data_IF_994692216755
#
_entry.id   IF_994692216755
#
_cell.length_a   1.000
_cell.length_b   1.000
_cell.length_c   1.000
_cell.angle_alpha   90.00
_cell.angle_beta   90.00
_cell.angle_gamma   90.00
#
_symmetry.space_group_name_H-M   'P 1'
#
loop_
_entity.id
_entity.type
_entity.pdbx_description
1 polymer ?
#
# COMPACT_ATOMS: atom_id res chain seq x y z
N UNK A 1 32.47 89.40 48.66
CA UNK A 1 31.76 89.07 47.33
C UNK A 1 32.13 87.97 46.39
N UNK A 2 31.75 86.86 46.83
CA UNK A 2 31.81 85.38 45.89
C UNK A 2 30.66 84.64 46.03
N UNK A 3 29.83 84.48 44.46
CA UNK A 3 28.37 83.71 44.74
C UNK A 3 29.11 81.69 44.03
N UNK A 4 28.46 81.07 45.22
CA UNK A 4 28.93 80.29 44.98
C UNK A 4 27.76 79.45 44.12
N UNK A 5 28.66 78.66 43.19
CA UNK A 5 27.31 77.54 42.11
C UNK A 5 27.77 75.98 42.50
N UNK A 6 26.70 75.64 43.10
CA UNK A 6 26.43 74.36 43.21
C UNK A 6 26.16 73.57 42.02
N UNK A 7 27.04 72.69 41.47
CA UNK A 7 26.96 71.48 40.44
C UNK A 7 26.17 70.34 40.88
N UNK A 8 25.24 70.03 40.32
CA UNK A 8 24.26 69.04 40.32
C UNK A 8 24.48 67.92 38.81
N UNK A 9 25.10 66.88 39.72
CA UNK A 9 24.99 65.85 38.87
C UNK A 9 24.01 64.87 38.64
N UNK A 10 23.52 64.42 36.97
CA UNK A 10 22.70 63.86 37.10
C UNK A 10 22.95 62.21 37.02
N UNK A 11 22.63 61.55 38.28
CA UNK A 11 21.97 60.18 38.51
C UNK A 11 21.25 59.57 37.10
N UNK A 12 22.37 58.86 35.98
CA UNK A 12 21.81 58.28 34.96
C UNK A 12 21.35 56.60 35.87
N UNK A 13 20.45 56.35 35.84
CA UNK A 13 20.07 55.08 35.86
C UNK A 13 19.72 54.40 34.96
N UNK A 14 21.05 53.37 34.69
CA UNK A 14 20.77 52.14 33.41
C UNK A 14 20.11 51.40 34.22
N UNK A 15 18.33 51.13 33.94
CA UNK A 15 17.87 49.91 33.76
C UNK A 15 18.38 48.85 32.57
N UNK A 16 18.90 47.69 33.14
CA UNK A 16 19.48 46.77 32.45
C UNK A 16 17.87 45.91 32.33
N UNK A 17 17.31 46.00 31.03
CA UNK A 17 16.46 45.41 30.57
C UNK A 17 16.80 43.78 29.92
N UNK A 18 17.22 43.21 31.33
CA UNK A 18 17.09 41.33 30.74
C UNK A 18 16.23 41.19 29.44
N UNK A 19 16.23 41.15 28.27
CA UNK A 19 15.09 40.79 27.32
C UNK A 19 15.30 39.25 27.45
N UNK A 20 14.87 38.34 27.97
CA UNK A 20 14.69 37.22 27.91
C UNK A 20 14.59 36.46 26.28
N UNK A 21 15.53 36.30 25.77
CA UNK A 21 15.18 36.10 24.21
C UNK A 21 14.84 34.38 24.75
N UNK A 22 13.26 34.53 24.09
CA UNK A 22 12.42 33.23 23.87
C UNK A 22 13.18 32.86 22.87
N UNK A 23 14.25 31.76 23.07
CA UNK A 23 14.43 31.20 21.86
C UNK A 23 13.84 30.27 21.10
N UNK A 24 12.56 30.70 20.64
CA UNK A 24 11.62 29.85 19.84
C UNK A 24 11.80 28.87 19.27
N UNK A 25 12.14 27.47 20.13
CA UNK A 25 12.48 26.46 19.39
C UNK A 25 11.85 26.37 18.14
N UNK A 26 12.74 26.17 16.77
CA UNK A 26 12.37 26.01 15.73
C UNK A 26 11.54 24.82 16.01
N UNK A 27 9.96 24.57 15.14
CA UNK A 27 8.99 23.99 15.40
C UNK A 27 9.54 22.56 14.52
N UNK A 28 9.72 21.37 14.93
CA UNK A 28 10.24 20.37 13.61
C UNK A 28 9.05 20.27 13.06
N UNK A 29 9.72 19.80 12.12
CA UNK A 29 8.35 19.66 10.91
C UNK A 29 9.07 18.07 10.35
N UNK A 30 8.19 17.50 10.43
CA UNK A 30 8.57 15.33 9.72
C UNK A 30 7.58 16.25 8.45
N UNK A 31 8.33 15.22 7.24
CA UNK A 31 7.78 15.19 6.02
C UNK A 31 7.21 13.98 5.67
N UNK A 32 6.19 13.31 5.25
CA UNK A 32 5.95 11.79 4.74
C UNK A 32 4.83 12.11 3.56
N UNK A 33 5.45 11.43 2.74
CA UNK A 33 4.66 11.07 1.48
C UNK A 33 4.03 9.47 1.39
N UNK A 34 3.33 9.21 1.18
CA UNK A 34 2.27 8.28 1.65
C UNK A 34 1.45 7.95 0.38
N UNK A 35 0.55 7.21 0.23
CA UNK A 35 -0.59 6.79 -0.64
C UNK A 35 -2.03 7.60 -0.17
N UNK A 36 -2.28 7.82 -1.63
CA UNK A 36 -3.76 9.18 -0.97
C UNK A 36 -5.10 7.76 -0.22
N UNK A 37 -5.82 8.54 1.02
CA UNK A 37 -6.35 7.47 1.52
C UNK A 37 -6.03 6.77 2.22
N UNK A 38 -4.82 6.68 2.82
CA UNK A 38 -4.32 5.80 3.41
C UNK A 38 -3.69 5.92 4.84
N UNK A 39 -4.51 6.90 5.55
CA UNK A 39 -3.95 7.09 6.86
C UNK A 39 -5.45 8.00 7.73
N UNK A 40 -6.10 8.18 8.57
CA UNK A 40 -7.17 8.85 9.17
C UNK A 40 -6.37 10.11 9.06
N UNK A 41 -7.03 11.22 9.15
CA UNK A 41 -7.02 12.61 9.76
C UNK A 41 -6.77 12.95 11.58
N UNK A 42 -7.61 12.05 11.68
CA UNK A 42 -7.54 12.04 13.62
C UNK A 42 -5.81 11.11 13.60
N UNK A 43 -5.51 10.16 12.94
CA UNK A 43 -4.33 9.71 13.76
C UNK A 43 -3.13 11.21 13.22
N UNK A 44 -3.35 11.69 12.19
CA UNK A 44 -1.76 12.60 12.04
C UNK A 44 -2.38 13.85 13.28
N UNK A 45 -3.20 14.34 13.39
CA UNK A 45 -3.58 15.19 14.23
C UNK A 45 -3.00 15.06 15.96
N UNK A 46 -3.55 13.73 16.19
CA UNK A 46 -3.19 13.15 17.43
C UNK A 46 -1.33 12.84 17.71
N UNK A 47 -0.95 12.28 16.29
CA UNK A 47 0.86 12.58 16.71
C UNK A 47 1.21 13.79 16.32
N UNK A 48 0.75 14.56 16.04
CA UNK A 48 1.76 16.32 15.91
C UNK A 48 1.12 16.70 17.57
N UNK A 49 0.22 16.12 18.18
CA UNK A 49 -0.43 16.90 19.88
C UNK A 49 0.71 15.75 20.51
N UNK A 50 0.58 14.44 20.52
CA UNK A 50 1.59 13.73 20.64
C UNK A 50 3.78 13.91 21.16
N UNK A 51 3.59 14.20 19.82
CA UNK A 51 5.11 14.87 19.74
C UNK A 51 5.38 15.95 20.16
N UNK A 52 4.78 16.54 19.75
CA UNK A 52 5.18 18.59 19.57
C UNK A 52 5.71 18.51 17.74
N UNK A 53 5.72 17.38 16.93
CA UNK A 53 6.20 17.81 15.78
C UNK A 53 4.70 18.17 14.88
N UNK A 54 5.39 19.25 14.06
CA UNK A 54 4.93 19.66 12.44
C UNK A 54 4.49 18.52 11.93
N UNK A 55 3.57 18.08 11.36
CA UNK A 55 3.39 16.91 10.17
C UNK A 55 3.05 17.41 9.00
N UNK A 56 4.12 17.18 7.59
CA UNK A 56 3.70 17.65 6.36
C UNK A 56 3.72 16.36 5.45
N UNK A 57 2.38 16.28 5.29
CA UNK A 57 2.00 14.91 4.80
C UNK A 57 1.24 15.18 3.64
N UNK A 58 2.33 14.60 2.37
CA UNK A 58 1.63 14.64 0.62
C UNK A 58 1.19 12.94 0.41
N UNK A 59 0.58 13.03 -0.76
CA UNK A 59 -0.01 12.10 -1.07
C UNK A 59 0.88 11.93 -2.92
N UNK A 60 0.78 10.03 -2.37
CA UNK A 60 1.43 10.07 -4.04
C UNK A 60 0.10 8.52 -4.47
N UNK A 61 0.06 8.58 -6.32
CA UNK A 61 -0.87 7.55 -6.52
C UNK A 61 -0.35 6.26 -6.88
N UNK A 62 0.78 6.51 -7.35
CA UNK A 62 2.11 5.21 -8.16
C UNK A 62 3.18 5.12 -7.55
N UNK A 63 4.37 4.15 -7.68
CA UNK A 63 5.31 4.15 -7.03
C UNK A 63 6.15 4.25 -7.93
N UNK A 64 5.94 4.51 -8.86
CA UNK A 64 6.21 5.34 -10.02
C UNK A 64 6.55 6.73 -9.71
N UNK A 65 5.82 7.24 -9.41
CA UNK A 65 5.36 8.66 -8.72
C UNK A 65 6.50 8.47 -7.47
N UNK A 66 6.58 7.71 -6.73
CA UNK A 66 7.35 7.87 -5.14
C UNK A 66 8.46 7.81 -6.16
N UNK A 67 8.46 6.65 -6.93
CA UNK A 67 10.34 6.25 -7.28
C UNK A 67 11.45 7.24 -8.08
N UNK A 68 10.39 8.01 -9.01
CA UNK A 68 10.84 9.00 -9.46
C UNK A 68 11.57 10.20 -8.59
N UNK A 69 10.47 10.36 -7.67
CA UNK A 69 11.09 11.17 -6.18
C UNK A 69 12.36 11.01 -5.70
N UNK A 70 12.25 10.22 -5.58
CA UNK A 70 13.12 9.25 -5.19
C UNK A 70 14.68 9.29 -5.30
N UNK A 71 14.75 9.10 -6.68
CA UNK A 71 16.10 8.69 -8.01
C UNK A 71 16.59 9.86 -7.74
N UNK A 72 15.60 11.20 -7.36
CA UNK A 72 16.19 12.70 -7.48
C UNK A 72 17.69 13.00 -6.83
N UNK A 73 17.68 11.69 -5.74
CA UNK A 73 18.70 11.91 -4.87
C UNK A 73 18.52 12.63 -3.45
N UNK A 74 17.34 13.69 -3.58
CA UNK A 74 16.67 14.87 -2.77
C UNK A 74 15.46 14.65 -2.65
N UNK A 75 14.58 13.51 -1.80
CA UNK A 75 13.20 13.62 -1.94
C UNK A 75 12.44 14.57 -1.50
N UNK A 76 13.26 15.62 -0.29
CA UNK A 76 12.83 16.16 0.36
C UNK A 76 11.64 15.80 1.61
N UNK A 77 11.59 14.53 1.65
CA UNK A 77 11.01 13.58 2.69
C UNK A 77 11.60 12.40 3.83
N UNK A 78 11.29 12.88 4.99
CA UNK A 78 11.60 11.60 6.10
C UNK A 78 11.22 10.85 6.24
N UNK A 79 9.76 10.14 5.88
CA UNK A 79 9.27 9.13 5.62
C UNK A 79 8.30 8.67 4.43
N UNK A 80 8.91 7.63 3.81
CA UNK A 80 7.89 7.23 3.08
C UNK A 80 7.39 5.87 2.64
N UNK A 81 6.80 5.75 1.81
CA UNK A 81 6.18 4.66 2.05
C UNK A 81 5.65 3.34 0.27
N UNK A 82 6.90 3.10 0.06
CA UNK A 82 6.76 1.88 -0.82
C UNK A 82 6.14 0.72 -1.01
N UNK A 83 5.68 0.27 -2.34
CA UNK A 83 5.31 -1.00 -2.21
C UNK A 83 6.49 -1.92 -1.69
N UNK A 84 6.97 -3.41 -1.55
CA UNK A 84 7.95 -4.26 -1.38
C UNK A 84 8.58 -4.36 -2.69
N UNK A 85 8.17 -4.27 -3.88
CA UNK A 85 8.90 -4.60 -4.75
C UNK A 85 9.76 -3.90 -5.39
N UNK A 86 9.25 -2.15 -5.23
CA UNK A 86 9.96 -1.37 -5.54
C UNK A 86 10.48 -0.63 -4.51
N UNK A 87 10.75 -1.10 -2.95
CA UNK A 87 11.66 -1.36 -1.75
C UNK A 87 12.33 -1.90 -1.89
N UNK A 88 12.42 -3.17 -2.93
CA UNK A 88 13.66 -3.89 -2.78
C UNK A 88 14.23 -3.21 -4.14
N UNK A 89 14.07 -2.80 -4.92
CA UNK A 89 15.18 -1.88 -6.00
C UNK A 89 15.61 -0.88 -5.57
N UNK A 90 14.76 0.35 -4.44
CA UNK A 90 15.35 1.21 -3.69
C UNK A 90 16.68 1.00 -3.27
N UNK A 91 16.05 -0.51 -2.56
CA UNK A 91 17.24 -0.70 -1.53
C UNK A 91 18.60 -0.90 -2.01
N UNK A 92 18.82 -1.44 -3.55
CA UNK A 92 19.43 -2.10 -4.18
C UNK A 92 20.22 -0.45 -4.69
N UNK A 93 19.60 0.74 -4.79
CA UNK A 93 19.72 1.37 -5.69
C UNK A 93 20.91 2.85 -4.16
N UNK A 94 20.42 1.89 -3.01
CA UNK A 94 20.90 2.85 -1.58
C UNK A 94 20.50 4.10 -0.92
N UNK A 95 18.92 4.41 -1.80
CA UNK A 95 18.24 5.22 -1.58
C UNK A 95 18.07 5.14 -0.04
N UNK A 96 17.41 3.98 0.81
CA UNK A 96 17.10 4.29 2.24
C UNK A 96 18.74 4.35 3.00
N UNK A 97 18.11 4.63 4.23
CA UNK A 97 19.09 4.04 5.46
C UNK A 97 18.72 2.61 6.35
N UNK A 98 19.62 1.97 6.29
CA UNK A 98 19.32 1.24 7.46
C UNK A 98 18.41 1.37 9.19
N UNK A 99 17.17 0.50 9.18
CA UNK A 99 17.38 1.07 10.79
C UNK A 99 17.88 0.87 11.42
N UNK A 100 17.83 1.59 12.53
CA UNK A 100 18.07 0.89 13.80
C UNK A 100 16.91 1.36 14.61
N UNK A 101 16.84 -0.98 15.00
CA UNK A 101 16.05 -1.41 16.06
C UNK A 101 15.46 -0.89 17.29
N UNK A 102 17.02 -0.34 17.95
CA UNK A 102 16.43 0.34 19.01
C UNK A 102 15.38 1.16 19.34
N UNK A 103 15.54 2.17 18.53
CA UNK A 103 14.38 3.22 18.33
C UNK A 103 13.34 2.52 17.50
N UNK A 104 12.83 1.51 17.43
CA UNK A 104 11.71 0.66 17.22
C UNK A 104 11.47 0.10 18.55
N UNK A 105 10.74 0.11 19.69
CA UNK A 105 10.27 -0.63 20.78
C UNK A 105 8.92 -1.38 20.33
N UNK A 106 8.33 -0.51 19.81
CA UNK A 106 7.04 -1.60 19.32
C UNK A 106 7.32 -2.57 18.20
N UNK A 107 8.03 -2.51 17.44
CA UNK A 107 8.76 -3.63 16.71
C UNK A 107 8.37 -5.08 16.69
N UNK A 108 8.23 -5.34 18.57
CA UNK A 108 7.75 -6.60 18.67
C UNK A 108 6.22 -7.18 18.84
N UNK A 109 5.38 -5.96 18.28
CA UNK A 109 3.86 -5.97 17.66
C UNK A 109 3.89 -6.53 16.35
N UNK A 110 4.79 -6.66 15.88
CA UNK A 110 4.51 -6.95 14.73
C UNK A 110 4.70 -8.54 14.35
N UNK A 111 3.65 -9.27 13.14
CA UNK A 111 3.55 -10.41 13.42
C UNK A 111 5.11 -11.36 12.04
N UNK A 112 5.57 -12.28 13.06
CA UNK A 112 6.65 -13.20 12.63
C UNK A 112 6.57 -13.54 11.46
N UNK A 113 5.66 -14.48 11.39
CA UNK A 113 5.55 -15.02 9.62
C UNK A 113 4.92 -14.05 8.32
N UNK A 114 4.19 -12.58 8.57
CA UNK A 114 4.30 -12.01 7.83
C UNK A 114 5.76 -11.16 7.24
N UNK A 115 6.44 -10.66 8.49
CA UNK A 115 8.19 -10.66 8.77
C UNK A 115 8.71 -11.32 7.81
N UNK A 116 8.55 -12.46 7.89
CA UNK A 116 9.10 -13.93 7.25
C UNK A 116 9.28 -13.60 5.66
N UNK A 117 8.17 -13.39 5.20
CA UNK A 117 7.38 -13.29 3.79
C UNK A 117 8.53 -11.72 3.19
N UNK A 118 8.20 -10.65 3.81
CA UNK A 118 9.02 -9.27 3.33
C UNK A 118 10.10 -9.53 3.18
N UNK A 119 11.19 -10.53 4.33
CA UNK A 119 12.81 -10.56 3.95
C UNK A 119 12.76 -11.06 2.17
N UNK A 120 12.03 -11.55 1.25
CA UNK A 120 12.26 -11.75 0.08
C UNK A 120 12.65 -10.51 -0.75
N UNK A 121 12.11 -9.42 -0.19
CA UNK A 121 12.11 -7.54 -0.70
C UNK A 121 12.74 -7.07 0.32
N UNK A 122 13.20 -7.13 1.34
CA UNK A 122 14.07 -6.65 2.09
C UNK A 122 14.65 -7.73 3.06
N UNK A 123 15.88 -8.63 2.58
CA UNK A 123 16.45 -9.30 3.18
C UNK A 123 17.14 -8.93 5.36
N UNK A 124 16.39 -9.81 5.86
CA UNK A 124 16.37 -9.17 7.39
C UNK A 124 16.00 -8.42 8.12
N UNK A 125 14.64 -7.53 6.71
CA UNK A 125 13.96 -6.53 7.44
C UNK A 125 14.95 -5.63 7.96
N UNK A 126 15.78 -4.91 7.07
CA UNK A 126 17.00 -3.65 7.96
C UNK A 126 16.25 -2.53 7.29
N UNK A 127 15.49 -2.21 6.48
CA UNK A 127 15.10 -0.99 5.59
C UNK A 127 13.70 0.12 5.81
N UNK A 128 12.95 -1.06 6.14
CA UNK A 128 11.79 -0.83 6.13
C UNK A 128 11.16 -1.33 7.08
N UNK A 129 9.52 -0.86 7.70
CA UNK A 129 9.09 -1.70 8.50
C UNK A 129 7.24 -1.51 7.72
N UNK A 130 7.01 -3.06 7.76
CA UNK A 130 5.22 -2.29 7.23
C UNK A 130 4.54 -2.10 7.68
N UNK A 131 3.75 -1.25 6.85
CA UNK A 131 2.47 -0.71 7.30
C UNK A 131 1.37 -1.01 6.98
N UNK A 132 0.61 -1.33 5.78
CA UNK A 132 -0.68 -2.29 5.67
C UNK A 132 -0.16 -3.32 4.27
N UNK A 133 -0.99 -4.43 4.68
CA UNK A 133 -0.64 -5.62 3.30
C UNK A 133 -1.98 -6.05 2.95
N UNK A 134 -1.88 -6.70 1.82
CA UNK A 134 -3.04 -7.18 0.87
C UNK A 134 -2.98 -8.53 -0.20
N UNK A 135 -3.68 -8.50 -0.39
CA UNK A 135 -3.87 -9.95 -1.78
C UNK A 135 -4.44 -9.11 -3.34
N UNK A 136 -4.17 -10.02 -3.90
CA UNK A 136 -4.78 -9.82 -5.26
C UNK A 136 -5.74 -10.92 -5.63
N UNK A 137 -7.22 -10.43 -5.79
CA UNK A 137 -8.08 -11.02 -5.51
C UNK A 137 -9.27 -10.81 -6.54
N UNK A 138 -10.56 -11.73 -6.53
CA UNK A 138 -11.32 -11.67 -7.38
C UNK A 138 -12.63 -10.89 -6.95
N UNK A 139 -13.09 -9.86 -6.71
CA UNK A 139 -14.25 -9.30 -6.66
C UNK A 139 -15.39 -9.54 -7.75
N UNK A 140 -16.27 -10.00 -7.08
CA UNK A 140 -17.94 -10.09 -7.74
C UNK A 140 -19.04 -9.40 -7.62
N UNK A 141 -20.21 -9.62 -8.31
CA UNK A 141 -21.49 -9.43 -8.15
C UNK A 141 -21.98 -10.80 -8.10
N UNK A 142 -22.12 -11.75 -7.07
CA UNK A 142 -22.68 -12.81 -7.07
C UNK A 142 -23.89 -13.21 -8.02
N UNK A 143 -24.95 -12.55 -7.95
CA UNK A 143 -26.24 -11.93 -8.51
C UNK A 143 -25.74 -12.47 -10.06
N UNK A 144 -24.87 -11.69 -10.65
CA UNK A 144 -24.96 -11.62 -12.02
C UNK A 144 -23.95 -12.49 -12.51
N UNK A 145 -23.29 -13.04 -11.58
CA UNK A 145 -22.24 -14.37 -11.55
C UNK A 145 -23.05 -15.65 -12.00
N UNK A 146 -23.70 -15.94 -10.63
CA UNK A 146 -25.04 -17.20 -11.08
C UNK A 146 -25.55 -16.68 -12.33
N UNK A 147 -26.06 -15.65 -12.53
CA UNK A 147 -26.81 -15.18 -13.51
C UNK A 147 -26.02 -16.18 -15.23
N UNK A 148 -24.98 -15.83 -15.03
CA UNK A 148 -24.10 -16.28 -16.10
C UNK A 148 -23.35 -17.72 -16.40
N UNK A 149 -23.20 -18.08 -15.16
CA UNK A 149 -22.33 -19.68 -14.86
C UNK A 149 -23.22 -20.41 -14.20
N UNK A 150 -24.47 -20.05 -13.45
CA UNK A 150 -24.60 -21.12 -12.84
C UNK A 150 -24.42 -21.09 -11.44
N UNK A 151 -24.59 -22.01 -10.79
CA UNK A 151 -24.30 -22.50 -9.15
C UNK A 151 -22.84 -22.52 -8.61
N UNK A 152 -22.54 -23.40 -9.66
CA UNK A 152 -21.42 -23.91 -9.55
C UNK A 152 -20.03 -22.83 -10.02
N UNK A 153 -20.45 -21.87 -10.01
CA UNK A 153 -19.15 -20.74 -10.54
C UNK A 153 -18.11 -20.76 -10.05
N UNK A 154 -17.16 -21.26 -11.11
CA UNK A 154 -15.53 -20.88 -9.53
C UNK A 154 -15.28 -19.95 -9.11
N UNK A 155 -15.93 -19.06 -8.48
CA UNK A 155 -15.37 -17.97 -8.00
C UNK A 155 -14.05 -17.62 -6.82
N UNK A 156 -13.69 -19.01 -6.20
CA UNK A 156 -12.58 -19.38 -6.02
C UNK A 156 -11.26 -19.38 -6.24
N UNK A 157 -11.40 -19.39 -7.51
CA UNK A 157 -10.20 -20.02 -8.62
C UNK A 157 -10.17 -18.88 -9.96
N UNK A 158 -8.82 -18.90 -10.36
CA UNK A 158 -8.37 -18.40 -11.16
C UNK A 158 -8.79 -18.63 -12.82
N UNK A 159 -9.39 -20.21 -12.58
CA UNK A 159 -10.26 -20.56 -13.80
C UNK A 159 -11.38 -19.90 -13.72
N UNK A 160 -12.28 -18.54 -12.90
CA UNK A 160 -13.11 -17.71 -13.38
C UNK A 160 -12.25 -16.76 -14.51
N UNK A 161 -11.48 -16.49 -14.42
CA UNK A 161 -10.49 -15.51 -15.29
C UNK A 161 -9.53 -16.21 -16.43
N UNK A 162 -9.21 -16.87 -16.28
CA UNK A 162 -8.34 -17.87 -17.29
C UNK A 162 -9.08 -18.65 -18.29
N UNK A 163 -9.79 -19.58 -17.55
CA UNK A 163 -10.59 -20.30 -18.68
C UNK A 163 -11.75 -19.46 -19.52
N UNK A 164 -11.63 -19.46 -20.91
CA UNK A 164 -12.19 -19.27 -21.71
C UNK A 164 -13.73 -19.30 -22.05
N UNK A 165 -13.71 -20.83 -21.32
CA UNK A 165 -15.49 -20.89 -21.35
C UNK A 165 -16.40 -19.72 -20.21
N UNK A 166 -15.14 -20.20 -19.03
CA UNK A 166 -16.18 -18.52 -17.55
C UNK A 166 -15.96 -17.65 -18.38
N UNK A 167 -15.12 -16.90 -18.68
CA UNK A 167 -14.81 -15.27 -18.86
C UNK A 167 -15.58 -15.04 -20.27
N UNK A 168 -15.85 -15.76 -20.94
CA UNK A 168 -16.93 -15.73 -22.43
C UNK A 168 -18.47 -15.63 -22.10
N UNK A 169 -18.65 -15.93 -20.77
CA UNK A 169 -19.86 -16.00 -20.23
C UNK A 169 -20.40 -14.80 -19.30
N UNK A 170 -19.12 -14.16 -18.88
CA UNK A 170 -19.28 -13.33 -18.49
C UNK A 170 -18.97 -11.85 -18.68
N UNK A 171 -18.59 -12.21 -19.92
CA UNK A 171 -18.68 -10.82 -21.39
C UNK A 171 -19.49 -9.91 -20.94
N UNK A 172 -20.56 -10.11 -21.17
CA UNK A 172 -22.15 -9.57 -20.86
C UNK A 172 -22.53 -8.62 -19.88
N UNK A 173 -21.67 -9.08 -19.03
CA UNK A 173 -22.05 -8.22 -17.38
C UNK A 173 -20.84 -7.43 -16.89
N UNK A 174 -20.03 -7.48 -17.94
CA UNK A 174 -18.23 -6.99 -17.77
C UNK A 174 -17.27 -7.26 -16.44
N UNK A 175 -16.28 -7.63 -17.23
CA UNK A 175 -14.80 -8.01 -16.45
C UNK A 175 -14.02 -7.54 -16.68
N UNK A 176 -13.21 -6.58 -15.54
CA UNK A 176 -12.19 -5.73 -15.39
C UNK A 176 -10.84 -6.42 -14.80
N UNK A 177 -10.08 -6.04 -15.30
CA UNK A 177 -8.62 -6.32 -14.95
C UNK A 177 -7.21 -5.22 -14.16
N UNK A 178 -6.73 -5.06 -13.57
CA UNK A 178 -5.73 -4.66 -13.10
C UNK A 178 -4.68 -4.08 -14.39
N UNK A 179 -4.41 -3.04 -14.49
CA UNK A 179 -3.45 -2.27 -15.12
C UNK A 179 -2.02 -2.50 -15.01
N UNK A 180 -1.74 -3.59 -15.04
CA UNK A 180 -0.30 -3.95 -14.07
C UNK A 180 0.08 -5.02 -14.56
N UNK A 181 1.24 -4.92 -15.75
CA UNK A 181 1.86 -6.25 -16.17
C UNK A 181 2.35 -7.17 -15.11
N UNK A 182 3.16 -6.56 -14.27
CA UNK A 182 3.69 -7.15 -12.87
C UNK A 182 2.88 -8.04 -12.05
N UNK A 183 1.39 -7.53 -12.61
CA UNK A 183 0.77 -8.17 -11.27
C UNK A 183 -0.36 -9.23 -12.07
N UNK A 184 -0.85 -9.25 -13.18
CA UNK A 184 -1.21 -9.72 -13.52
C UNK A 184 -0.72 -10.83 -14.03
N UNK A 185 0.27 -10.65 -14.81
CA UNK A 185 0.55 -11.60 -15.20
C UNK A 185 1.90 -12.84 -14.32
N UNK A 186 1.90 -12.43 -13.30
CA UNK A 186 2.40 -13.59 -12.63
C UNK A 186 1.14 -14.51 -12.42
N UNK A 187 -0.20 -13.54 -12.31
CA UNK A 187 -1.61 -14.75 -12.01
C UNK A 187 -1.41 -15.90 -13.67
N UNK A 188 -1.56 -14.90 -14.39
CA UNK A 188 -1.14 -16.04 -15.05
C UNK A 188 -0.93 -16.99 -15.48
N UNK A 189 0.91 -16.91 -15.29
CA UNK A 189 2.02 -17.94 -15.19
C UNK A 189 1.66 -18.96 -13.71
N UNK A 190 0.73 -18.67 -13.13
CA UNK A 190 0.38 -19.51 -11.92
C UNK A 190 -0.59 -20.43 -12.50
N UNK A 191 -1.57 -20.10 -13.14
CA UNK A 191 -2.80 -20.83 -13.54
C UNK A 191 -2.06 -21.52 -14.61
N UNK A 192 -0.66 -21.17 -15.00
CA UNK A 192 -0.38 -22.38 -16.27
C UNK A 192 0.73 -22.97 -15.47
N UNK A 193 0.29 -23.09 -14.02
CA UNK A 193 1.51 -24.27 -13.16
C UNK A 193 3.18 -23.73 -13.57
N UNK A 194 2.96 -22.44 -13.88
CA UNK A 194 4.96 -21.59 -13.83
C UNK A 194 4.86 -20.90 -13.43
N UNK A 195 6.27 -20.68 -12.19
CA UNK A 195 6.43 -20.46 -11.23
C UNK A 195 6.16 -18.74 -11.57
N UNK A 196 5.17 -18.07 -10.83
CA UNK A 196 4.76 -16.67 -11.28
C UNK A 196 5.68 -15.27 -11.00
N UNK A 197 7.00 -15.55 -10.29
CA UNK A 197 7.97 -14.79 -10.31
C UNK A 197 9.31 -15.07 -11.20
N UNK A 198 8.66 -15.69 -12.56
CA UNK A 198 9.89 -16.37 -13.71
C UNK A 198 10.41 -15.45 -14.15
N UNK A 199 11.73 -15.75 -14.12
CA UNK A 199 12.84 -15.43 -15.37
C UNK A 199 13.37 -15.50 -16.45
N UNK A 200 12.28 -16.19 -16.46
CA UNK A 200 12.59 -16.59 -18.09
C UNK A 200 11.19 -16.03 -19.17
N UNK A 201 12.24 -15.23 -20.20
CA UNK A 201 11.25 -14.57 -20.84
C UNK A 201 10.18 -15.51 -22.26
N UNK A 202 10.45 -17.26 -21.98
CA UNK A 202 9.64 -18.08 -22.56
C UNK A 202 8.10 -17.98 -21.64
N UNK A 203 8.57 -18.38 -20.59
CA UNK A 203 7.28 -18.30 -19.88
C UNK A 203 6.37 -17.00 -20.11
N UNK A 204 6.88 -16.01 -20.24
CA UNK A 204 6.15 -14.10 -20.52
C UNK A 204 5.07 -14.52 -21.91
N UNK A 205 6.02 -15.66 -22.98
CA UNK A 205 5.38 -15.72 -24.31
C UNK A 205 4.12 -16.95 -23.99
N UNK A 206 3.84 -17.42 -23.27
CA UNK A 206 3.07 -18.66 -22.73
C UNK A 206 1.91 -17.65 -22.14
N UNK A 207 2.22 -16.77 -21.05
CA UNK A 207 1.06 -16.59 -20.33
C UNK A 207 0.63 -15.16 -21.32
N UNK A 208 1.47 -14.48 -22.58
CA UNK A 208 0.41 -13.44 -23.70
C UNK A 208 -0.19 -13.94 -24.35
N UNK A 209 -0.27 -15.64 -24.74
CA UNK A 209 -0.74 -16.39 -25.39
C UNK A 209 -1.99 -16.78 -24.67
N UNK A 210 -2.23 -17.24 -23.36
CA UNK A 210 -3.15 -17.31 -22.74
C UNK A 210 -4.16 -15.82 -22.62
N UNK A 211 -3.24 -14.73 -22.42
CA UNK A 211 -4.09 -13.49 -22.36
C UNK A 211 -4.79 -12.83 -23.33
N UNK A 212 -4.21 -13.51 -24.47
CA UNK A 212 -4.57 -12.98 -25.90
C UNK A 212 -5.90 -13.54 -25.93
N UNK A 213 -5.90 -14.76 -25.76
CA UNK A 213 -6.93 -15.72 -26.02
C UNK A 213 -8.37 -15.08 -24.97
N UNK A 214 -8.21 -14.54 -23.86
CA UNK A 214 -9.27 -14.11 -23.17
C UNK A 214 -9.36 -12.55 -23.26
N UNK A 215 -8.56 -12.02 -24.11
CA UNK A 215 -8.77 -10.98 -24.21
C UNK A 215 -10.17 -10.02 -24.40
N UNK A 216 -10.59 -10.64 -25.90
CA UNK A 216 -12.16 -10.34 -26.19
C UNK A 216 -13.05 -10.35 -25.30
N UNK A 217 -12.59 -10.65 -24.10
CA UNK A 217 -13.94 -10.86 -23.01
C UNK A 217 -13.71 -9.96 -22.03
N UNK A 218 -12.20 -9.02 -21.88
CA UNK A 218 -12.11 -8.42 -20.76
C UNK A 218 -12.78 -6.85 -21.16
N UNK A 219 -13.64 -6.43 -20.64
CA UNK A 219 -14.09 -4.99 -20.85
C UNK A 219 -12.78 -3.96 -20.82
N UNK A 220 -11.96 -3.84 -19.66
CA UNK A 220 -10.94 -2.80 -19.87
C UNK A 220 -10.26 -3.64 -18.58
N UNK A 221 -8.74 -2.93 -19.07
CA UNK A 221 -7.42 -2.98 -17.78
C UNK A 221 -7.65 -1.24 -17.07
N UNK A 222 -8.00 -1.52 -16.14
CA UNK A 222 -7.62 -0.06 -14.86
C UNK A 222 -7.43 -0.16 -13.68
N UNK A 223 -6.48 -0.19 -12.83
CA UNK A 223 -6.26 -0.27 -11.53
C UNK A 223 -7.01 0.33 -10.13
N UNK A 224 -8.07 1.02 -10.65
CA UNK A 224 -8.76 1.87 -9.70
C UNK A 224 -10.15 1.81 -10.27
N UNK A 225 -10.30 1.69 -11.04
CA UNK A 225 -11.78 2.37 -11.95
C UNK A 225 -13.22 1.07 -11.47
N UNK A 226 -12.38 -0.08 -11.80
CA UNK A 226 -13.17 -1.00 -10.95
C UNK A 226 -13.87 -1.18 -9.73
N UNK A 227 -13.26 -0.28 -8.83
CA UNK A 227 -13.90 0.01 -7.23
C UNK A 227 -15.47 0.51 -7.10
N UNK A 228 -15.44 1.58 -8.19
CA UNK A 228 -16.60 2.33 -8.28
C UNK A 228 -17.12 1.30 -9.39
N UNK A 229 -16.76 1.02 -10.44
CA UNK A 229 -18.25 -0.02 -11.19
C UNK A 229 -18.40 -1.14 -10.48
N UNK A 230 -17.93 -2.11 -10.08
CA UNK A 230 -18.37 -3.24 -9.38
C UNK A 230 -19.07 -2.63 -8.19
N UNK A 231 -19.05 -1.31 -7.75
CA UNK A 231 -19.88 -1.33 -6.47
C UNK A 231 -21.13 -0.37 -7.17
N UNK A 232 -21.45 -0.07 -8.26
CA UNK A 232 -22.75 0.15 -9.17
C UNK A 232 -23.40 -0.66 -9.95
N UNK A 233 -22.65 -2.32 -9.94
CA UNK A 233 -22.94 -3.05 -10.76
C UNK A 233 -22.88 -3.00 -12.14
N UNK A 234 -22.07 -2.06 -12.81
CA UNK A 234 -21.92 -1.68 -13.96
C UNK A 234 -20.93 -2.85 -14.77
N UNK A 235 -20.20 -3.49 -13.80
CA UNK A 235 -19.49 -4.80 -14.18
C UNK A 235 -19.66 -6.07 -12.76
N UNK A 236 -19.44 -7.06 -13.07
CA UNK A 236 -19.38 -7.78 -12.81
C UNK A 236 -18.45 -8.73 -11.74
N UNK A 237 -17.77 -8.83 -12.46
CA UNK A 237 -16.40 -9.27 -12.15
C UNK A 237 -15.06 -8.56 -12.21
N UNK A 238 -14.26 -8.27 -11.56
CA UNK A 238 -12.77 -7.92 -11.30
C UNK A 238 -12.04 -8.74 -10.51
N UNK A 239 -10.83 -8.41 -11.14
CA UNK A 239 -9.29 -8.80 -10.41
C UNK A 239 -8.61 -7.45 -9.84
N UNK A 240 -8.54 -7.44 -8.67
CA UNK A 240 -7.78 -6.28 -8.15
C UNK A 240 -7.78 -6.45 -6.44
N UNK A 241 -7.62 -5.44 -5.47
CA UNK A 241 -6.62 -5.21 -4.34
C UNK A 241 -8.05 -5.83 -3.63
N UNK A 242 -7.89 -6.25 -2.26
CA UNK A 242 -8.56 -6.97 -0.90
C UNK A 242 -9.30 -5.56 -0.78
N UNK A 243 -8.52 -4.97 0.27
CA UNK A 243 -9.51 -3.89 0.75
C UNK A 243 -10.43 -2.63 -0.33
N UNK A 244 -9.85 -3.09 -1.80
CA UNK A 244 -10.44 -2.01 -2.51
C UNK A 244 -11.92 -2.75 -2.81
N UNK A 245 -12.23 -4.23 -2.58
CA UNK A 245 -13.72 -4.72 -2.73
C UNK A 245 -14.64 -4.33 -0.99
N UNK A 246 -13.73 -4.46 0.00
CA UNK A 246 -14.25 -4.15 1.08
C UNK A 246 -14.58 -2.34 0.84
N UNK A 247 -14.20 -1.94 0.56
CA UNK A 247 -14.62 -0.23 0.06
C UNK A 247 -15.59 -0.01 -1.00
N UNK A 248 -15.79 -0.76 -2.17
CA UNK A 248 -16.61 -1.21 -2.90
C UNK A 248 -17.98 -1.60 -2.10
N UNK A 249 -17.52 -2.96 -1.47
CA UNK A 249 -18.87 -3.40 -0.66
C UNK A 249 -19.15 -2.38 0.31
N UNK A 250 -18.37 -1.76 1.03
CA UNK A 250 -19.56 -0.94 1.84
C UNK A 250 -20.34 0.19 1.19
N UNK A 251 -19.66 1.15 0.10
CA UNK A 251 -20.26 2.20 -1.05
C UNK A 251 -21.62 1.17 -1.61
N UNK A 252 -21.60 0.43 -2.02
CA UNK A 252 -22.89 0.02 -2.89
C UNK A 252 -24.27 -0.45 -1.58
N UNK A 253 -23.24 -0.68 0.00
CA UNK A 253 -24.84 -0.87 1.02
C UNK A 253 -25.20 0.18 1.11
N UNK A 254 -23.94 1.37 1.36
CA UNK A 254 -23.94 3.16 1.65
C UNK A 254 -25.01 3.61 0.50
N UNK A 255 -24.88 3.16 -0.71
CA UNK A 255 -25.75 3.72 -1.92
C UNK A 255 -26.91 2.94 -1.87
N UNK A 256 -27.71 1.88 -0.91
CA UNK A 256 -28.52 0.99 -1.08
C UNK A 256 -29.33 0.65 -2.55
N UNK A 257 -28.21 0.68 -3.39
CA UNK A 257 -28.94 0.49 -4.76
C UNK A 257 -29.12 -1.08 -5.26
N UNK A 258 -29.10 -2.21 -4.41
CA UNK A 258 -29.58 -3.30 -4.15
C UNK A 258 -28.39 -4.48 -5.16
N UNK A 259 -26.65 -3.83 -4.73
CA UNK A 259 -25.98 -4.24 -5.79
C UNK A 259 -24.97 -4.78 -4.04
N UNK A 260 -24.42 -6.56 -4.60
CA UNK A 260 -24.02 -6.79 -3.21
C UNK A 260 -22.35 -7.34 -4.41
N UNK A 261 -21.42 -6.80 -3.40
CA UNK A 261 -20.11 -6.85 -4.15
C UNK A 261 -19.57 -7.99 -2.77
N UNK A 262 -19.41 -9.34 -3.31
CA UNK A 262 -18.43 -10.32 -2.57
C UNK A 262 -17.19 -10.42 -3.31
N UNK A 263 -15.92 -10.97 -2.69
CA UNK A 263 -14.61 -11.18 -2.90
C UNK A 263 -14.06 -12.45 -2.76
N UNK A 264 -13.65 -13.17 -3.32
CA UNK A 264 -12.83 -14.75 -3.01
C UNK A 264 -11.04 -14.41 -3.27
N UNK A 265 -10.03 -15.22 -2.50
CA UNK A 265 -8.96 -15.39 -2.37
C UNK A 265 -9.16 -16.92 -3.02
N UNK A 266 -8.67 -16.89 -4.26
CA UNK A 266 -8.34 -18.29 -5.63
C UNK A 266 -7.64 -19.31 -4.42
N UNK A 267 -8.47 -20.39 -4.47
CA UNK A 267 -7.59 -21.35 -3.86
C UNK A 267 -6.38 -21.84 -3.81
N UNK A 268 -5.08 -21.67 -5.40
CA UNK A 268 -4.63 -21.67 -5.80
C UNK A 268 -3.45 -20.71 -5.19
N UNK A 269 -3.96 -19.90 -4.60
CA UNK A 269 -2.81 -18.63 -3.76
C UNK A 269 -2.64 -17.52 -5.08
N UNK A 270 -2.55 -16.15 -4.31
CA UNK A 270 -2.18 -15.03 -4.86
C UNK A 270 -0.88 -14.32 -4.61
N UNK A 271 -0.66 -13.40 -5.12
CA UNK A 271 0.61 -12.05 -4.61
C UNK A 271 -0.13 -11.28 -3.35
N UNK A 272 0.81 -11.63 -2.38
CA UNK A 272 0.67 -10.62 -0.85
C UNK A 272 1.38 -10.32 -1.44
N UNK A 273 0.98 -8.31 -1.25
CA UNK A 273 2.28 -7.52 -1.33
C UNK A 273 1.94 -6.18 0.13
N UNK A 274 2.82 -5.91 0.82
CA UNK A 274 3.24 -5.01 1.69
C UNK A 274 3.91 -3.59 1.26
N UNK A 275 3.07 -2.40 1.99
CA UNK A 275 3.54 -1.10 1.57
C UNK A 275 4.21 -0.42 2.57
N UNK A 276 5.40 -0.14 2.87
CA UNK A 276 6.63 -0.18 3.90
C UNK A 276 6.81 1.15 4.43
N UNK A 277 6.77 1.37 5.60
CA UNK A 277 7.58 2.75 5.97
C UNK A 277 9.00 2.50 5.81
N UNK A 278 9.86 3.46 5.24
CA UNK A 278 11.24 3.70 4.93
C UNK A 278 11.61 4.97 5.25
N UNK A 279 13.09 5.18 5.79
CA UNK A 279 13.30 6.89 5.91
C UNK A 279 14.67 6.73 4.40
N UNK A 280 13.96 7.96 3.49
CA UNK A 280 15.59 7.88 3.20
C UNK A 280 16.53 8.20 3.71
N UNK A 281 17.64 7.78 2.81
CA UNK A 281 19.20 8.05 3.04
C UNK A 281 19.51 9.46 3.47
N UNK A 282 18.85 10.68 3.13
CA UNK A 282 19.24 11.94 3.36
C UNK A 282 17.84 12.38 3.91
N UNK A 283 17.40 12.08 4.65
CA UNK A 283 16.12 12.61 5.36
C UNK A 283 16.72 13.81 6.88
N UNK A 284 16.18 14.83 6.23
CA UNK A 284 16.13 15.62 6.96
C UNK A 284 16.33 15.27 8.52
N UNK A 285 15.25 14.66 9.25
CA UNK A 285 14.40 14.36 10.60
C UNK A 285 14.27 12.93 10.78
N UNK A 286 15.35 12.23 10.96
CA UNK A 286 15.84 10.41 10.96
C UNK A 286 14.74 10.50 12.51
N UNK A 287 15.07 11.70 13.51
CA UNK A 287 14.83 10.82 14.95
C UNK A 287 13.34 11.00 15.03
N UNK A 288 12.72 11.84 14.07
CA UNK A 288 10.95 12.22 14.02
C UNK A 288 10.21 11.40 13.32
N UNK A 289 11.33 11.11 12.36
CA UNK A 289 10.69 9.82 11.28
C UNK A 289 10.37 8.39 12.36
N UNK A 290 11.41 8.19 12.76
CA UNK A 290 11.33 6.75 13.72
C UNK A 290 10.16 7.05 15.23
N UNK A 291 10.25 8.10 15.54
CA UNK A 291 8.90 8.25 16.66
C UNK A 291 7.68 8.46 15.55
N UNK A 292 7.29 8.45 14.38
CA UNK A 292 6.07 8.16 13.77
C UNK A 292 6.20 6.96 13.25
N UNK A 293 6.96 6.38 12.57
CA UNK A 293 6.97 5.20 12.30
C UNK A 293 6.68 4.11 13.90
N UNK A 294 7.51 4.28 14.85
CA UNK A 294 7.10 3.86 15.85
C UNK A 294 6.13 4.00 16.69
N UNK A 295 5.28 5.60 16.40
CA UNK A 295 3.88 5.98 16.59
C UNK A 295 2.46 4.82 16.30
N UNK A 296 2.84 4.81 14.65
CA UNK A 296 2.42 3.80 13.99
C UNK A 296 1.99 2.13 14.69
N UNK A 297 3.00 1.86 14.94
CA UNK A 297 3.54 0.48 15.48
C UNK A 297 2.70 -0.15 16.50
N UNK A 298 1.83 1.03 17.29
CA UNK A 298 1.30 0.76 18.78
C UNK A 298 -0.59 0.35 18.11
N UNK A 299 -0.79 -0.65 18.91
CA UNK A 299 -2.09 -1.85 18.06
C UNK A 299 -3.16 -0.88 18.01
N UNK A 300 -3.06 0.55 19.24
CA UNK A 300 -4.38 0.90 19.28
C UNK A 300 -4.60 2.43 18.02
N UNK A 301 -3.19 2.47 17.74
CA UNK A 301 -3.34 3.39 16.37
C UNK A 301 -3.28 2.94 15.07
N UNK A 302 -2.69 1.60 15.00
CA UNK A 302 -2.72 1.53 13.42
C UNK A 302 -3.99 0.42 13.35
N UNK A 303 -5.11 0.27 14.26
CA UNK A 303 -6.56 -0.47 14.01
C UNK A 303 -7.26 0.38 13.36
N UNK A 304 -7.55 1.57 14.02
CA UNK A 304 -8.66 2.50 13.47
C UNK A 304 -8.42 2.54 12.00
N UNK A 305 -6.63 3.04 11.82
CA UNK A 305 -6.57 3.20 10.41
C UNK A 305 -7.01 1.74 9.39
N UNK A 306 -6.77 0.44 10.16
CA UNK A 306 -7.22 -0.79 9.11
C UNK A 306 -8.36 -0.76 9.36
N UNK A 307 -9.07 -0.31 10.21
CA UNK A 307 -11.16 0.07 9.63
C UNK A 307 -11.22 1.10 9.20
N UNK A 308 -10.38 2.03 8.77
CA UNK A 308 -10.73 3.26 7.53
C UNK A 308 -9.95 2.66 6.11
N UNK A 309 -9.04 2.38 5.85
CA UNK A 309 -8.57 2.11 4.41
C UNK A 309 -9.16 0.86 4.46
N UNK A 310 -9.59 -0.50 4.72
CA UNK A 310 -10.13 -1.67 4.47
C UNK A 310 -9.07 -2.78 4.53
N UNK A 311 -7.83 -2.67 4.65
CA UNK A 311 -6.70 -3.16 4.42
C UNK A 311 -6.25 -3.72 5.80
N UNK A 312 -5.37 -4.95 6.05
CA UNK A 312 -5.12 -5.60 7.07
C UNK A 312 -3.78 -5.06 7.56
N UNK A 313 -3.71 -4.61 8.51
CA UNK A 313 -2.12 -3.91 9.12
C UNK A 313 -0.94 -5.60 9.57
N UNK A 314 -0.01 -5.33 9.79
CA UNK A 314 1.10 -6.48 10.03
C UNK A 314 1.05 -6.61 11.54
N UNK A 315 0.48 -6.09 12.11
CA UNK A 315 0.45 -5.61 13.90
C UNK A 315 -0.58 -6.93 14.40
N UNK A 316 0.42 -8.00 15.05
CA UNK A 316 -0.14 -9.31 15.40
C UNK A 316 -1.43 -8.69 17.08
N UNK A 317 -0.93 -8.31 17.37
CA UNK A 317 -1.66 -7.05 18.94
C UNK A 317 -2.81 -6.21 18.22
N UNK A 318 -3.15 -5.75 17.27
CA UNK A 318 -4.02 -5.30 17.02
C UNK A 318 -5.14 -5.41 16.51
N UNK A 319 -4.81 -6.73 15.86
CA UNK A 319 -5.87 -7.84 15.16
C UNK A 319 -7.33 -7.87 16.20
N UNK A 320 -7.07 -7.70 17.33
CA UNK A 320 -8.38 -7.71 17.98
C UNK A 320 -8.51 -6.54 18.26
N UNK A 321 -8.52 -5.46 18.02
CA UNK A 321 -8.69 -3.99 17.51
C UNK A 321 -9.47 -3.65 16.59
N UNK A 322 -9.09 -4.41 15.24
CA UNK A 322 -9.85 -4.28 14.26
C UNK A 322 -11.53 -4.66 14.12
N UNK A 323 -12.21 -3.88 13.21
CA UNK A 323 -13.66 -4.19 13.33
C UNK A 323 -14.07 -5.53 12.57
N UNK A 324 -14.63 -6.25 13.56
CA UNK A 324 -14.83 -7.43 13.44
C UNK A 324 -15.14 -7.88 12.12
N UNK A 325 -15.79 -6.99 11.08
CA UNK A 325 -16.26 -7.08 9.75
C UNK A 325 -14.86 -7.38 8.39
N UNK A 326 -14.00 -6.90 9.29
CA UNK A 326 -12.69 -6.60 8.52
C UNK A 326 -12.06 -8.11 9.04
N UNK A 327 -11.66 -7.99 10.44
CA UNK A 327 -10.64 -8.87 10.80
C UNK A 327 -10.95 -10.51 10.69
N UNK A 328 -12.69 -10.65 10.28
CA UNK A 328 -13.10 -12.02 10.64
C UNK A 328 -13.09 -12.48 8.73
N UNK A 329 -13.46 -11.73 8.24
CA UNK A 329 -13.00 -11.85 7.06
C UNK A 329 -11.56 -12.63 6.42
N UNK A 330 -12.15 -13.95 5.70
CA UNK A 330 -10.68 -14.58 5.55
C UNK A 330 -10.09 -14.00 4.22
N UNK A 331 -10.29 -13.42 3.51
CA UNK A 331 -10.53 -13.09 1.81
C UNK A 331 -9.18 -11.87 2.64
N UNK A 332 -9.66 -10.81 3.55
CA UNK A 332 -8.55 -9.73 3.85
C UNK A 332 -7.53 -10.29 4.93
N UNK A 333 -7.75 -11.18 6.34
CA UNK A 333 -7.22 -11.84 6.92
C UNK A 333 -6.86 -13.19 6.76
N UNK A 334 -6.05 -13.59 5.75
CA UNK A 334 -5.81 -15.14 5.31
C UNK A 334 -6.03 -15.96 6.38
N UNK A 335 -6.41 -17.07 6.37
CA UNK A 335 -6.46 -18.09 7.32
C UNK A 335 -4.57 -18.97 7.29
N UNK A 336 -4.22 -19.28 7.90
CA UNK A 336 -2.87 -19.95 8.29
C UNK A 336 -2.73 -20.78 6.78
N UNK A 337 -3.72 -21.99 6.79
CA UNK A 337 -3.81 -22.73 5.00
C UNK A 337 -3.44 -21.65 4.02
N UNK A 338 -4.17 -20.71 3.96
CA UNK A 338 -4.25 -19.75 2.47
C UNK A 338 -2.67 -19.09 2.64
N UNK A 339 -2.29 -18.44 3.76
CA UNK A 339 -0.56 -17.62 4.16
C UNK A 339 0.03 -18.85 3.50
N UNK A 340 0.06 -20.24 3.66
CA UNK A 340 1.12 -20.78 2.67
C UNK A 340 1.16 -21.15 1.09
N UNK A 341 -0.10 -20.46 0.67
CA UNK A 341 -0.16 -20.42 -0.79
C UNK A 341 -0.11 -18.94 -1.03
N UNK A 342 0.07 -18.00 -0.15
CA UNK A 342 0.38 -17.16 -0.84
C UNK A 342 1.93 -16.50 -0.96
N UNK A 343 2.26 -15.93 -2.27
CA UNK A 343 3.92 -15.41 -2.70
C UNK A 343 3.88 -13.78 -2.43
N UNK A 344 5.11 -13.88 -2.30
CA UNK A 344 5.34 -11.83 -2.56
C UNK A 344 6.19 -11.83 -4.06
N UNK A 345 5.62 -10.80 -4.64
CA UNK A 345 6.33 -10.59 -6.15
C UNK A 345 7.83 -10.07 -6.23
N UNK A 346 8.55 -9.94 -6.71
CA UNK A 346 9.94 -9.57 -6.64
C UNK A 346 10.33 -8.71 -7.86
N UNK A 347 11.68 -8.20 -8.19
CA UNK A 347 12.60 -7.33 -8.95
C UNK A 347 12.41 -8.89 -10.12
N UNK A 348 12.43 -8.48 -11.45
CA UNK A 348 12.71 -9.27 -12.24
C UNK A 348 14.12 -9.45 -13.14
N UNK A 349 15.10 -10.16 -13.43
CA UNK A 349 16.08 -10.01 -14.41
C UNK A 349 15.64 -9.32 -15.57
N UNK A 350 16.58 -8.44 -15.95
CA UNK A 350 16.09 -7.70 -17.18
C UNK A 350 15.70 -7.85 -18.40
N UNK A 351 16.08 -9.23 -19.00
CA UNK A 351 15.59 -9.94 -20.01
C UNK A 351 13.97 -10.45 -19.55
N UNK A 352 13.78 -10.74 -19.04
CA UNK A 352 12.37 -11.53 -18.08
C UNK A 352 11.34 -9.88 -18.59
N UNK A 353 11.95 -8.96 -17.07
CA UNK A 353 11.12 -7.79 -17.48
C UNK A 353 10.47 -6.89 -18.74
N UNK A 354 11.79 -7.37 -19.59
CA UNK A 354 11.47 -6.52 -20.93
C UNK A 354 10.39 -7.39 -21.81
N UNK A 355 10.73 -8.90 -21.51
CA UNK A 355 9.44 -9.79 -22.15
C UNK A 355 8.36 -9.53 -21.45
N UNK A 356 8.05 -9.08 -20.19
CA UNK A 356 6.74 -9.06 -19.77
C UNK A 356 6.09 -7.49 -20.14
N UNK A 357 6.89 -6.90 -20.09
CA UNK A 357 6.58 -5.82 -20.70
C UNK A 357 5.80 -5.55 -22.08
N UNK A 358 6.83 -6.18 -22.96
CA UNK A 358 6.28 -6.39 -24.33
C UNK A 358 5.27 -7.14 -24.31
N UNK A 359 4.88 -8.39 -23.80
CA UNK A 359 3.65 -8.45 -23.70
C UNK A 359 2.29 -8.35 -23.34
N UNK A 360 2.71 -7.32 -22.29
CA UNK A 360 1.57 -6.57 -21.83
C UNK A 360 0.97 -5.35 -23.09
N UNK A 361 2.04 -4.46 -23.72
CA UNK A 361 1.83 -3.90 -24.76
C UNK A 361 0.90 -4.43 -25.77
N UNK A 362 1.04 -6.07 -26.39
CA UNK A 362 0.50 -6.39 -27.12
C UNK A 362 -0.88 -7.19 -26.76
N UNK A 363 -1.04 -7.67 -25.36
CA UNK A 363 -2.61 -7.54 -24.76
C UNK A 363 -3.25 -6.91 -24.60
N UNK A 364 -2.51 -5.59 -24.55
CA UNK A 364 -3.42 -4.27 -24.26
C UNK A 364 -4.21 -3.96 -25.94
N UNK A 365 -3.09 -4.13 -26.29
CA UNK A 365 -4.05 -3.54 -28.03
C UNK A 365 -4.45 -4.70 -28.78
N UNK A 366 -4.50 -6.12 -28.16
CA UNK A 366 -5.22 -7.09 -28.67
C UNK A 366 -4.57 -7.85 -30.18
N UNK A 367 -3.15 -7.72 -30.30
CA UNK A 367 -2.13 -8.04 -31.47
C UNK A 367 -0.97 -8.56 -30.78
#
# INVERSE_FOLDING_TARGET
MATLKQLLAPLVAAVLCAGTLHAQAEQRTLRVYNWFDYITPQTLTDFQKDSGVKLVYDIFDTNEALEAKLLTGNSGYDVVVPSNVFLAKQIEAGVFQSLDRSMLPNWQHLDPALMKLIEANDPGNKFAVPYMYGTILIGFNPAKVKAALGDNAPVDSWDLIFKEENIAKLKQCGVALLDSPSEILPLALQHLGLPPNSDKPADYKKAEALMLKIRPYITYFHSSKYMADIANGDICVAVGYSGSFSQAANRAREANNGVVVDMRLPKEGAPIWFDMLAIPKNAANPEDAYKFINYLLRPEVIAPISDFVGYPNPNKDATDKVNPAIRNNPNLYPTAEAMTKLYTLKPLARDAERARTRAWTRIKSGT
#
